data_IF_114648626101
#
_entry.id   IF_114648626101
#
_cell.length_a   1.000
_cell.length_b   1.000
_cell.length_c   1.000
_cell.angle_alpha   90.00
_cell.angle_beta   90.00
_cell.angle_gamma   90.00
#
_symmetry.space_group_name_H-M   'P 1'
#
loop_
_entity.id
_entity.type
_entity.pdbx_description
1 polymer ?
#
# COMPACT_ATOMS: atom_id res chain seq x y z
N UNK A 1 2.93 16.38 -0.47
CA UNK A 1 3.30 15.34 -0.89
C UNK A 1 2.94 14.29 -0.20
N UNK A 2 3.97 13.72 0.83
CA UNK A 2 3.73 13.02 1.93
C UNK A 2 2.23 12.40 2.34
N UNK A 3 1.34 13.40 2.36
CA UNK A 3 -0.03 13.43 2.86
C UNK A 3 -0.77 12.74 1.52
N UNK A 4 -0.61 12.65 0.36
CA UNK A 4 -1.46 12.50 -0.79
C UNK A 4 -0.81 11.15 -1.06
N UNK A 5 0.64 10.86 -0.75
CA UNK A 5 1.09 9.31 -1.15
C UNK A 5 0.46 8.18 -0.04
N UNK A 6 0.69 9.41 1.35
CA UNK A 6 -0.27 8.00 2.11
C UNK A 6 -1.54 7.93 2.07
N UNK A 7 -2.57 8.94 1.49
CA UNK A 7 -3.96 8.80 0.90
C UNK A 7 -3.94 7.34 0.04
N UNK A 8 -3.35 7.79 -0.56
CA UNK A 8 -2.68 6.33 -2.03
C UNK A 8 -2.56 5.29 -1.28
N UNK A 9 -1.46 5.54 -0.96
CA UNK A 9 -1.01 4.07 -0.05
C UNK A 9 -1.85 3.55 0.52
N UNK A 10 -2.53 4.02 1.52
CA UNK A 10 -3.90 3.68 2.08
C UNK A 10 -5.10 3.16 1.47
N UNK A 11 -5.58 3.81 0.27
CA UNK A 11 -6.09 3.30 -0.48
C UNK A 11 -6.27 2.33 -1.20
N UNK A 12 -4.80 1.98 -1.66
CA UNK A 12 -4.33 0.97 -2.07
C UNK A 12 -4.20 -0.79 -0.92
N UNK A 13 -3.75 -0.62 -0.15
CA UNK A 13 -4.31 -1.31 1.36
C UNK A 13 -5.45 -1.80 1.58
N UNK A 14 -6.43 -0.58 1.59
CA UNK A 14 -7.93 -1.12 1.94
C UNK A 14 -8.53 -1.49 0.61
N UNK A 15 -8.14 -1.17 -0.81
CA UNK A 15 -8.94 -1.58 -1.84
C UNK A 15 -10.61 -1.72 -2.02
N UNK A 16 -11.31 -1.69 -0.69
CA UNK A 16 -12.61 -1.19 -0.51
C UNK A 16 -13.34 0.02 -1.63
N UNK A 17 -12.40 1.04 -1.13
CA UNK A 17 -12.66 2.54 -1.42
C UNK A 17 -12.69 2.40 -3.34
N UNK A 18 -12.23 1.33 -3.80
CA UNK A 18 -12.01 1.79 -5.28
C UNK A 18 -13.86 1.01 -5.87
N UNK A 19 -14.23 -0.06 -5.48
CA UNK A 19 -15.75 -0.07 -6.25
C UNK A 19 -16.43 0.96 -5.86
N UNK A 20 -16.35 1.35 -4.63
CA UNK A 20 -17.32 2.82 -4.26
C UNK A 20 -17.01 3.66 -5.18
N UNK A 21 -15.83 4.02 -5.34
CA UNK A 21 -15.26 5.42 -6.53
C UNK A 21 -15.78 5.16 -7.90
N UNK A 22 -15.91 4.03 -8.11
CA UNK A 22 -16.42 3.54 -9.77
C UNK A 22 -17.80 3.63 -9.38
N UNK A 23 -18.83 2.93 -8.53
CA UNK A 23 -20.15 3.05 -8.51
C UNK A 23 -20.12 4.91 -8.76
N UNK A 24 -19.78 5.66 -7.87
CA UNK A 24 -19.94 7.10 -7.77
C UNK A 24 -19.79 7.54 -9.44
N UNK A 25 -18.62 7.40 -9.98
CA UNK A 25 -18.34 7.51 -11.24
C UNK A 25 -19.56 7.46 -12.25
N UNK A 26 -20.21 5.86 -11.95
CA UNK A 26 -21.22 5.61 -12.79
C UNK A 26 -22.41 6.50 -12.36
N UNK A 27 -22.52 6.94 -11.73
CA UNK A 27 -23.91 7.75 -10.74
C UNK A 27 -23.70 9.37 -11.33
N UNK A 28 -22.68 9.54 -11.33
CA UNK A 28 -21.96 10.85 -12.08
C UNK A 28 -22.02 11.03 -13.48
N UNK A 29 -21.34 9.73 -14.70
CA UNK A 29 -21.53 9.87 -15.47
C UNK A 29 -23.29 9.64 -15.96
N UNK A 30 -23.93 8.67 -15.29
CA UNK A 30 -25.75 9.24 -15.30
C UNK A 30 -26.20 10.37 -15.58
N UNK A 31 -25.86 11.11 -14.37
CA UNK A 31 -26.40 12.70 -13.88
C UNK A 31 -25.98 13.22 -15.05
N UNK A 32 -25.02 13.08 -15.16
CA UNK A 32 -24.66 14.37 -17.15
C UNK A 32 -25.69 14.18 -18.01
N UNK A 33 -25.25 12.33 -18.31
CA UNK A 33 -26.14 12.15 -19.56
C UNK A 33 -27.62 12.74 -19.09
N UNK A 34 -28.15 12.65 -18.33
CA UNK A 34 -29.58 12.84 -17.81
C UNK A 34 -29.67 14.55 -18.33
N UNK A 35 -28.73 15.00 -17.38
CA UNK A 35 -28.67 16.74 -18.12
C UNK A 35 -28.40 17.28 -18.73
N UNK A 36 -27.83 16.24 -20.24
CA UNK A 36 -27.35 16.32 -21.94
C UNK A 36 -28.26 16.06 -22.75
N UNK A 37 -29.53 15.49 -22.01
CA UNK A 37 -30.56 15.07 -22.61
C UNK A 37 -30.33 13.42 -23.61
N UNK A 38 -29.62 13.07 -23.25
CA UNK A 38 -28.87 11.93 -23.78
C UNK A 38 -29.96 10.73 -23.44
N UNK A 39 -30.43 10.20 -24.43
CA UNK A 39 -30.90 9.02 -24.60
C UNK A 39 -30.38 7.75 -23.72
N UNK A 40 -30.79 7.54 -22.22
CA UNK A 40 -30.32 6.74 -21.79
C UNK A 40 -30.42 5.06 -22.00
N UNK A 41 -31.07 4.92 -23.58
CA UNK A 41 -30.45 3.04 -24.06
C UNK A 41 -29.40 3.57 -25.35
N UNK A 42 -29.15 4.21 -25.55
CA UNK A 42 -27.55 4.69 -26.64
C UNK A 42 -27.11 4.04 -26.07
N UNK A 43 -26.17 2.90 -26.89
CA UNK A 43 -24.78 2.01 -27.13
C UNK A 43 -23.54 2.96 -26.75
N UNK A 44 -23.36 3.94 -27.05
CA UNK A 44 -21.77 4.63 -26.48
C UNK A 44 -22.02 4.83 -24.87
N UNK A 45 -22.95 5.51 -24.53
CA UNK A 45 -23.37 5.11 -22.94
C UNK A 45 -23.27 4.09 -22.08
N UNK A 46 -24.37 2.93 -23.04
CA UNK A 46 -24.07 1.34 -22.42
C UNK A 46 -22.59 0.80 -22.08
N UNK A 47 -21.71 1.04 -23.48
CA UNK A 47 -20.52 0.80 -23.44
C UNK A 47 -19.75 1.63 -22.29
N UNK A 48 -19.76 2.42 -22.08
CA UNK A 48 -19.26 3.29 -21.19
C UNK A 48 -19.04 2.85 -19.73
N UNK A 49 -20.82 2.40 -19.32
CA UNK A 49 -21.11 2.45 -18.07
C UNK A 49 -20.25 0.42 -17.83
N UNK A 50 -20.85 -0.28 -18.84
CA UNK A 50 -20.15 -1.68 -18.58
C UNK A 50 -18.71 -1.18 -18.79
N UNK A 51 -17.82 -1.10 -19.52
CA UNK A 51 -16.50 -0.42 -19.29
C UNK A 51 -16.13 0.10 -17.73
N UNK A 52 -17.09 1.09 -16.89
CA UNK A 52 -16.35 1.32 -15.82
C UNK A 52 -17.04 0.28 -14.57
N UNK A 53 -18.23 -0.38 -14.68
CA UNK A 53 -18.59 -1.72 -14.21
C UNK A 53 -17.14 -2.85 -14.25
N UNK A 54 -17.13 -3.07 -15.14
CA UNK A 54 -15.61 -4.22 -15.66
C UNK A 54 -14.28 -3.92 -14.81
N UNK A 55 -14.15 -2.29 -14.29
CA UNK A 55 -13.31 -1.64 -13.60
C UNK A 55 -13.64 -2.79 -12.15
N UNK A 56 -14.63 -3.38 -11.68
CA UNK A 56 -14.47 -3.24 -10.16
C UNK A 56 -14.47 -4.69 -10.25
N UNK A 57 -14.34 -5.88 -10.67
CA UNK A 57 -14.28 -7.52 -10.86
C UNK A 57 -12.51 -7.62 -11.48
N UNK A 58 -12.16 -6.93 -12.20
CA UNK A 58 -10.42 -6.53 -12.75
C UNK A 58 -9.74 -5.59 -11.87
N UNK A 59 -10.33 -4.43 -11.97
CA UNK A 59 -9.44 -3.44 -11.19
C UNK A 59 -9.21 -3.81 -9.62
N UNK A 60 -10.57 -4.59 -8.53
CA UNK A 60 -10.21 -4.89 -7.30
C UNK A 60 -8.66 -6.22 -7.21
N UNK A 61 -8.79 -6.91 -7.81
CA UNK A 61 -8.05 -7.80 -7.32
C UNK A 61 -6.72 -7.39 -8.13
N UNK A 62 -6.38 -6.74 -8.86
CA UNK A 62 -5.11 -6.04 -9.53
C UNK A 62 -4.70 -5.10 -8.51
N UNK A 63 -5.36 -4.08 -7.86
CA UNK A 63 -4.99 -3.29 -6.95
C UNK A 63 -4.42 -4.53 -5.39
N UNK A 64 -5.32 -5.03 -5.39
CA UNK A 64 -4.77 -6.56 -4.00
C UNK A 64 -3.57 -6.88 -4.36
N UNK A 65 -3.17 -7.57 -5.79
CA UNK A 65 -1.95 -8.14 -5.97
C UNK A 65 -1.16 -7.51 -6.46
N UNK A 66 -0.94 -5.91 -7.21
CA UNK A 66 0.26 -5.55 -7.32
C UNK A 66 0.08 -4.28 -6.51
N UNK A 67 -0.75 -3.88 -5.41
CA UNK A 67 -0.65 -2.50 -4.78
C UNK A 67 0.49 -2.29 -4.05
N UNK A 68 1.15 -3.57 -3.61
CA UNK A 68 2.44 -3.43 -2.49
C UNK A 68 3.61 -2.73 -3.27
N UNK A 69 3.66 -3.22 -4.98
CA UNK A 69 4.71 -3.12 -5.76
C UNK A 69 4.58 -1.59 -6.72
N UNK A 70 3.18 -0.91 -6.22
CA UNK A 70 3.21 0.23 -6.76
C UNK A 70 3.76 1.60 -5.14
N UNK A 71 3.15 1.08 -4.27
CA UNK A 71 3.38 1.71 -3.00
C UNK A 71 4.81 2.18 -2.39
N UNK A 72 5.06 0.47 -2.13
CA UNK A 72 6.65 0.72 -1.86
C UNK A 72 8.01 1.95 -2.50
N UNK A 73 7.93 1.86 -3.53
CA UNK A 73 8.54 3.38 -4.17
C UNK A 73 8.30 4.48 -4.11
N UNK A 74 6.79 4.64 -3.99
CA UNK A 74 6.59 5.77 -3.39
C UNK A 74 6.59 6.00 -2.03
N UNK A 75 6.52 5.22 -1.03
CA UNK A 75 7.50 5.37 0.30
C UNK A 75 8.62 5.72 0.34
N UNK A 76 9.64 5.21 -0.23
CA UNK A 76 10.57 4.79 -0.34
C UNK A 76 11.24 6.71 -1.24
N UNK A 77 10.74 7.08 -1.84
CA UNK A 77 10.68 8.51 -1.95
C UNK A 77 10.56 9.58 -1.13
N UNK A 78 9.01 9.75 -1.07
CA UNK A 78 8.31 10.57 -0.32
C UNK A 78 8.13 10.53 1.38
N UNK A 79 8.37 9.33 1.80
CA UNK A 79 8.89 8.77 3.08
C UNK A 79 9.92 9.33 4.06
N UNK A 80 9.97 9.79 5.08
CA UNK A 80 10.76 10.03 6.29
C UNK A 80 11.59 9.00 6.42
N UNK A 81 12.91 9.38 6.71
CA UNK A 81 14.00 8.34 6.71
C UNK A 81 13.88 8.13 8.52
N UNK A 82 13.86 6.40 8.80
CA UNK A 82 14.39 6.52 10.76
C UNK A 82 14.91 4.66 10.72
N UNK A 83 14.67 4.88 11.91
CA UNK A 83 15.14 3.22 12.40
C UNK A 83 13.92 2.16 12.79
N UNK A 84 14.38 1.21 12.21
CA UNK A 84 13.28 0.19 13.30
C UNK A 84 13.72 -0.77 13.84
N UNK A 85 13.48 -1.73 14.65
CA UNK A 85 13.88 -3.12 15.75
C UNK A 85 11.98 -3.63 15.70
N UNK A 86 12.86 -5.12 15.18
CA UNK A 86 11.95 -6.14 15.43
C UNK A 86 11.77 -6.05 16.73
N UNK A 87 10.89 -6.35 17.19
CA UNK A 87 10.29 -6.27 18.59
C UNK A 87 9.93 -7.97 18.75
N UNK A 88 9.49 -8.71 18.43
CA UNK A 88 8.89 -10.10 17.95
C UNK A 88 8.50 -10.72 16.74
N UNK A 89 8.25 -12.41 16.61
CA UNK A 89 7.54 -12.82 15.78
C UNK A 89 6.37 -13.29 15.88
N UNK A 90 5.22 -13.82 15.56
CA UNK A 90 4.60 -14.86 15.77
C UNK A 90 3.96 -15.11 14.03
N UNK A 91 3.70 -16.42 14.17
CA UNK A 91 2.53 -16.94 12.79
C UNK A 91 1.67 -16.60 13.14
N UNK A 92 0.58 -16.16 11.72
CA UNK A 92 -0.36 -15.90 11.56
C UNK A 92 -1.38 -16.80 11.72
N UNK A 93 -0.70 -17.99 11.23
CA UNK A 93 -1.48 -19.54 10.92
C UNK A 93 -1.95 -19.30 9.15
N UNK A 94 -1.47 -18.28 8.60
CA UNK A 94 -1.78 -18.25 6.97
C UNK A 94 -0.21 -18.79 6.51
N UNK A 95 -0.75 -19.65 4.96
CA UNK A 95 0.47 -20.09 4.22
C UNK A 95 0.36 -18.80 2.79
N UNK A 96 0.93 -18.26 2.18
CA UNK A 96 1.37 -17.45 1.20
C UNK A 96 2.57 -18.49 0.40
N UNK A 97 2.14 -19.00 -1.04
CA UNK A 97 3.34 -19.58 -1.86
C UNK A 97 3.92 -20.48 -1.10
N UNK A 98 3.13 -21.53 -0.33
CA UNK A 98 3.45 -22.89 0.57
C UNK A 98 4.66 -21.90 1.46
N UNK A 99 4.68 -21.10 2.06
CA UNK A 99 5.16 -20.86 3.02
C UNK A 99 4.44 -20.12 4.25
N UNK A 100 4.71 -20.35 5.57
CA UNK A 100 3.93 -19.74 6.67
C UNK A 100 4.25 -18.46 6.74
N UNK A 101 3.22 -17.59 6.38
CA UNK A 101 2.96 -16.12 6.81
C UNK A 101 3.18 -15.63 8.49
N UNK A 102 4.31 -15.06 8.92
CA UNK A 102 4.95 -14.63 9.89
C UNK A 102 4.67 -13.05 10.37
N UNK A 103 3.56 -12.65 11.21
CA UNK A 103 3.66 -11.20 11.60
C UNK A 103 4.78 -10.93 12.36
N UNK A 104 5.60 -9.50 11.79
CA UNK A 104 6.53 -8.93 12.94
C UNK A 104 6.21 -8.09 13.26
N UNK A 105 6.01 -7.40 15.15
CA UNK A 105 6.02 -6.56 15.45
C UNK A 105 7.11 -5.60 15.90
N UNK A 106 7.29 -4.54 15.77
CA UNK A 106 8.19 -3.52 14.93
C UNK A 106 7.99 -1.98 15.68
N UNK A 107 9.10 -2.05 16.51
CA UNK A 107 9.16 -0.49 17.17
C UNK A 107 9.90 0.36 15.87
N UNK A 108 9.01 1.50 15.33
CA UNK A 108 9.73 2.57 14.79
C UNK A 108 10.24 3.71 15.01
N UNK A 109 11.37 4.48 15.28
CA UNK A 109 11.50 5.34 15.98
C UNK A 109 11.43 6.74 14.63
N UNK A 110 10.50 7.63 14.84
CA UNK A 110 11.11 8.60 13.98
C UNK A 110 12.26 9.71 14.74
N UNK A 111 12.26 10.65 13.75
CA UNK A 111 13.65 11.57 13.71
C UNK A 111 13.27 12.89 15.31
N UNK A 112 11.79 12.23 15.44
CA UNK A 112 11.76 13.80 16.92
C UNK A 112 12.01 12.56 17.89
N UNK A 113 12.55 11.59 17.69
CA UNK A 113 12.79 9.96 18.80
C UNK A 113 11.32 9.90 19.22
N UNK A 114 10.50 9.95 18.91
CA UNK A 114 8.87 9.13 19.13
C UNK A 114 9.25 8.19 18.72
N UNK A 115 8.76 6.84 19.64
CA UNK A 115 8.79 5.58 19.05
C UNK A 115 7.63 5.33 19.52
N UNK A 116 7.26 4.24 17.89
CA UNK A 116 5.80 3.59 17.64
C UNK A 116 6.06 1.93 17.28
N UNK A 117 5.08 1.49 18.10
CA UNK A 117 4.88 0.16 17.82
C UNK A 117 4.19 -0.85 16.35
N UNK A 118 4.30 -0.75 15.77
CA UNK A 118 3.85 -1.15 14.22
C UNK A 118 4.08 -2.62 14.15
N UNK A 119 3.25 -3.16 13.16
CA UNK A 119 3.57 -4.68 12.65
C UNK A 119 3.19 -4.58 11.01
N UNK A 120 3.72 -5.11 10.47
CA UNK A 120 4.12 -6.42 9.27
C UNK A 120 4.01 -7.77 9.20
N UNK A 121 3.22 -7.83 8.09
CA UNK A 121 3.48 -9.07 7.49
C UNK A 121 4.75 -9.43 6.78
N UNK A 122 4.70 -11.07 6.73
CA UNK A 122 6.05 -11.47 5.74
C UNK A 122 5.52 -11.30 4.22
N UNK A 123 3.88 -11.24 4.00
CA UNK A 123 3.08 -11.55 2.96
C UNK A 123 3.09 -10.22 1.96
N UNK A 124 3.49 -8.80 3.31
CA UNK A 124 3.12 -7.43 2.52
C UNK A 124 4.42 -6.77 1.75
N UNK A 125 5.48 -7.76 1.94
CA UNK A 125 6.85 -7.09 1.04
C UNK A 125 6.80 -6.37 1.42
N UNK A 126 7.28 -5.61 2.10
CA UNK A 126 7.45 -3.63 2.39
C UNK A 126 9.11 -3.40 2.76
N UNK A 127 9.30 -4.24 1.21
CA UNK A 127 11.10 -3.92 1.41
C UNK A 127 11.27 -2.84 0.18
N UNK A 128 12.70 -1.82 -0.17
CA UNK A 128 12.68 -1.44 -1.21
C UNK A 128 14.48 -1.69 -1.57
N UNK A 129 14.57 -2.10 -2.48
CA UNK A 129 14.05 -2.46 -3.80
C UNK A 129 13.08 -3.45 -3.60
N UNK A 130 12.12 -3.48 -4.67
CA UNK A 130 11.87 -5.11 -3.80
C UNK A 130 12.63 -6.47 -4.74
N UNK A 131 12.46 -7.36 -3.61
CA UNK A 131 12.61 -8.71 -4.28
C UNK A 131 12.08 -10.11 -3.66
N UNK A 132 11.95 -11.14 -5.10
CA UNK A 132 11.57 -12.43 -5.00
C UNK A 132 11.66 -13.01 -3.53
N UNK A 133 13.02 -12.87 -2.92
CA UNK A 133 13.53 -13.47 -1.73
C UNK A 133 13.90 -12.31 -0.34
N UNK A 134 13.04 -12.13 0.66
CA UNK A 134 13.15 -11.47 2.06
C UNK A 134 13.82 -11.72 2.96
N UNK A 135 15.33 -11.59 2.78
CA UNK A 135 15.37 -12.01 5.09
C UNK A 135 15.44 -11.34 5.59
N UNK A 136 14.32 -10.72 6.40
CA UNK A 136 14.42 -9.69 7.71
C UNK A 136 15.52 -10.20 8.71
N UNK A 137 15.31 -8.74 9.35
CA UNK A 137 16.63 -8.86 10.35
C UNK A 137 15.86 -9.43 11.39
N UNK A 138 16.87 -10.08 12.46
CA UNK A 138 16.82 -10.99 13.77
C UNK A 138 16.12 -9.70 14.43
N UNK A 139 15.50 -9.80 15.47
CA UNK A 139 14.84 -9.41 16.96
C UNK A 139 15.78 -8.37 17.34
N UNK A 140 15.51 -7.52 17.95
CA UNK A 140 16.75 -6.64 18.39
C UNK A 140 17.66 -5.90 17.31
N UNK A 141 18.06 -6.73 16.14
CA UNK A 141 18.81 -5.69 15.27
C UNK A 141 18.25 -4.47 14.37
N UNK A 142 18.65 -3.37 14.48
CA UNK A 142 18.04 -1.82 13.83
C UNK A 142 18.06 -1.95 12.64
N UNK A 143 17.21 -1.94 11.54
CA UNK A 143 17.59 -1.40 10.23
C UNK A 143 16.73 -0.05 9.86
N UNK A 144 17.33 0.10 8.48
CA UNK A 144 17.18 1.26 8.08
C UNK A 144 15.13 1.54 7.23
N UNK A 145 14.28 2.20 8.03
CA UNK A 145 12.99 2.38 7.14
C UNK A 145 12.87 3.44 6.32
N UNK A 146 12.20 3.69 5.35
CA UNK A 146 11.25 5.18 5.36
C UNK A 146 9.99 4.78 5.38
N UNK A 147 9.50 5.92 6.11
CA UNK A 147 7.82 5.91 6.48
C UNK A 147 7.16 7.31 6.46
N UNK A 148 5.92 6.68 6.21
CA UNK A 148 4.79 8.11 6.37
C UNK A 148 4.59 8.96 7.50
N UNK A 149 4.74 9.94 7.84
CA UNK A 149 4.53 10.33 9.36
C UNK A 149 3.52 10.71 9.70
N UNK A 150 2.73 10.81 8.99
CA UNK A 150 1.21 10.78 8.91
C UNK A 150 0.35 9.27 9.11
N UNK A 151 1.03 8.54 8.41
CA UNK A 151 0.95 6.92 8.73
C UNK A 151 1.82 5.91 8.96
N UNK A 152 2.48 5.69 10.27
CA UNK A 152 3.82 5.10 10.48
C UNK A 152 3.79 3.76 10.23
N UNK A 153 2.90 3.16 10.13
CA UNK A 153 2.14 1.97 9.89
C UNK A 153 2.78 1.31 8.20
N UNK A 154 2.53 2.55 7.21
CA UNK A 154 2.60 2.32 6.08
C UNK A 154 4.48 2.61 5.70
N UNK A 155 5.11 1.45 6.14
CA UNK A 155 6.80 2.16 6.00
C UNK A 155 7.31 0.89 5.14
N UNK A 156 8.58 1.34 4.45
CA UNK A 156 9.39 0.04 3.54
C UNK A 156 10.57 0.04 4.73
N UNK A 157 11.16 -1.06 4.40
CA UNK A 157 12.83 -1.66 4.87
C UNK A 157 13.58 -1.47 3.75
N UNK A 158 14.61 -0.37 4.03
CA UNK A 158 15.42 -0.16 3.02
C UNK A 158 16.95 -1.16 3.23
N UNK A 159 16.51 -2.02 1.93
CA UNK A 159 17.75 -3.03 1.90
C UNK A 159 18.90 -2.96 0.71
N UNK A 160 20.31 -3.47 1.08
CA UNK A 160 21.65 -3.25 0.30
C UNK A 160 22.46 -1.90 -0.04
N UNK A 161 22.70 -1.32 -1.03
CA UNK A 161 22.88 0.08 -1.37
C UNK A 161 22.87 1.24 -0.37
N UNK A 162 21.25 1.41 -1.09
CA UNK A 162 20.25 2.17 -0.40
C UNK A 162 19.77 2.29 1.35
N UNK A 163 20.53 1.51 2.22
CA UNK A 163 20.14 1.44 2.88
C UNK A 163 21.10 2.36 3.83
N UNK A 164 22.41 2.41 2.95
CA UNK A 164 23.55 3.11 3.48
C UNK A 164 23.33 4.91 4.02
N UNK A 165 22.59 5.19 2.40
CA UNK A 165 21.76 6.68 2.19
C UNK A 165 20.49 6.93 2.87
N UNK A 166 19.60 6.12 3.77
CA UNK A 166 18.54 6.13 4.48
C UNK A 166 19.10 5.93 5.79
N UNK A 167 19.93 5.36 6.14
CA UNK A 167 20.41 5.32 7.38
C UNK A 167 20.64 7.10 8.01
N UNK A 168 21.15 8.05 7.46
CA UNK A 168 21.52 9.08 7.58
C UNK A 168 20.18 9.83 7.88
N UNK A 169 20.10 10.73 9.46
CA UNK A 169 19.26 11.53 9.66
C UNK A 169 19.45 13.13 9.10
#
# INVERSE_FOLDING_TARGET
METLVALLAWTIDKVWPFPVFIICLVLIVLGIARLMGVQQGSVPLMVLLVLLMICIPFGTPALFMFGPRWVAPLVYEYGTPGQAVIASSKDTGNVYNNRPVLRYDVTLQKADGQKIQTYFDSSDFNVYPQRDAVTYPAPGQPFPVRYLSSRPRHFVIVMGDDASASAKP
#
